data_IF_196055958155
#
_entry.id   IF_196055958155
#
_cell.length_a   1.000
_cell.length_b   1.000
_cell.length_c   1.000
_cell.angle_alpha   90.00
_cell.angle_beta   90.00
_cell.angle_gamma   90.00
#
_symmetry.space_group_name_H-M   'P 1'
#
loop_
_entity.id
_entity.type
_entity.pdbx_description
1 polymer ?
#
# COMPACT_ATOMS: atom_id res chain seq x y z
N UNK A 1 0.13 -27.27 17.99
CA UNK A 1 -1.06 -26.87 18.41
C UNK A 1 -2.48 -26.75 17.75
N UNK A 2 -3.75 -27.34 18.11
CA UNK A 2 -4.50 -27.42 16.94
C UNK A 2 -5.15 -26.21 17.15
N UNK A 3 -5.33 -25.50 16.63
CA UNK A 3 -6.19 -24.08 16.38
C UNK A 3 -7.65 -24.15 15.83
N UNK A 4 -8.37 -25.38 15.81
CA UNK A 4 -9.94 -25.46 15.37
C UNK A 4 -10.72 -25.17 16.35
N UNK A 5 -10.63 -24.80 17.25
CA UNK A 5 -11.72 -25.05 18.76
C UNK A 5 -10.96 -23.72 19.26
N UNK A 6 -10.10 -22.75 19.10
CA UNK A 6 -9.89 -21.45 19.78
C UNK A 6 -11.22 -19.78 19.80
N UNK A 7 -11.81 -19.80 21.06
CA UNK A 7 -12.85 -19.09 21.36
C UNK A 7 -12.33 -17.44 20.93
N UNK A 8 -13.10 -16.97 20.18
CA UNK A 8 -13.45 -15.71 19.78
C UNK A 8 -12.27 -14.76 21.15
N UNK A 9 -13.10 -15.10 22.47
CA UNK A 9 -12.57 -14.11 23.56
C UNK A 9 -10.61 -14.42 23.64
N UNK A 10 -10.69 -15.52 23.34
CA UNK A 10 -8.99 -15.78 23.80
C UNK A 10 -8.13 -15.28 23.00
N UNK A 11 -8.33 -14.51 21.99
CA UNK A 11 -7.94 -14.26 20.88
C UNK A 11 -7.60 -12.38 20.93
N UNK A 12 -8.51 -12.11 21.79
CA UNK A 12 -8.05 -10.34 22.23
C UNK A 12 -7.15 -10.40 23.01
N UNK A 13 -7.00 -11.37 23.51
CA UNK A 13 -5.33 -11.56 24.86
C UNK A 13 -3.98 -11.56 23.36
N UNK A 14 -4.16 -11.36 21.96
CA UNK A 14 -3.43 -11.00 21.45
C UNK A 14 -2.57 -10.07 21.25
N UNK A 15 -3.44 -9.15 21.95
CA UNK A 15 -2.76 -7.60 22.03
C UNK A 15 -1.83 -7.30 23.18
N UNK A 16 -1.73 -8.34 23.86
CA UNK A 16 -0.32 -8.68 24.61
C UNK A 16 0.73 -8.84 24.22
N UNK A 17 1.23 -9.69 22.99
CA UNK A 17 2.28 -10.34 22.29
C UNK A 17 2.71 -9.03 21.52
N UNK A 18 3.93 -8.64 21.62
CA UNK A 18 4.89 -8.16 20.71
C UNK A 18 4.84 -8.42 19.28
N UNK A 19 4.47 -8.49 18.13
CA UNK A 19 4.16 -8.64 16.64
C UNK A 19 5.12 -9.65 16.19
N UNK A 20 6.39 -9.72 16.50
CA UNK A 20 7.11 -11.40 16.51
C UNK A 20 7.11 -12.61 17.15
N UNK A 21 6.24 -12.79 17.97
CA UNK A 21 5.39 -13.87 18.76
C UNK A 21 4.45 -14.08 18.52
N UNK A 22 3.59 -13.61 17.46
CA UNK A 22 2.72 -14.21 16.64
C UNK A 22 2.69 -15.06 15.71
N UNK A 23 2.58 -16.32 15.23
CA UNK A 23 2.70 -16.93 14.24
C UNK A 23 1.51 -17.00 13.68
N UNK A 24 1.68 -15.83 12.33
CA UNK A 24 0.69 -15.48 11.60
C UNK A 24 -0.11 -16.84 10.52
N UNK A 25 1.07 -17.57 10.26
CA UNK A 25 1.14 -18.54 9.37
C UNK A 25 -0.04 -19.61 10.11
N UNK A 26 -0.23 -19.49 11.35
CA UNK A 26 -1.23 -20.86 11.73
C UNK A 26 -2.40 -20.41 12.27
N UNK A 27 -2.55 -18.74 11.77
CA UNK A 27 -4.03 -18.21 12.39
C UNK A 27 -5.02 -18.07 11.16
N UNK A 28 -6.34 -18.25 11.69
CA UNK A 28 -7.44 -18.63 10.48
C UNK A 28 -7.52 -17.67 9.67
N UNK A 29 -7.91 -17.40 8.73
CA UNK A 29 -7.56 -16.00 7.84
C UNK A 29 -9.05 -15.15 8.47
N UNK A 30 -9.96 -14.78 9.03
CA UNK A 30 -10.70 -14.45 9.62
C UNK A 30 -10.18 -13.78 10.90
N UNK A 31 -9.14 -14.29 11.93
CA UNK A 31 -8.15 -14.05 12.48
C UNK A 31 -7.47 -12.77 12.28
N UNK A 32 -6.71 -13.24 11.20
CA UNK A 32 -6.06 -12.00 10.16
C UNK A 32 -6.55 -10.83 9.83
N UNK A 33 -7.57 -10.64 9.45
CA UNK A 33 -8.57 -10.13 9.02
C UNK A 33 -8.97 -9.29 10.45
N UNK A 34 -9.36 -9.65 11.27
CA UNK A 34 -9.20 -8.98 12.35
C UNK A 34 -8.26 -8.36 13.15
N UNK A 35 -7.17 -8.92 13.01
CA UNK A 35 -5.77 -8.63 13.30
C UNK A 35 -5.74 -6.80 12.46
N UNK A 36 -5.58 -7.20 10.78
CA UNK A 36 -5.19 -6.17 9.79
C UNK A 36 -5.56 -5.36 10.08
N UNK A 37 -7.41 -4.96 10.68
CA UNK A 37 -8.09 -3.99 11.13
C UNK A 37 -8.01 -3.32 12.47
N UNK A 38 -6.76 -3.71 13.29
CA UNK A 38 -7.23 -3.25 15.00
C UNK A 38 -5.84 -2.13 14.49
N UNK A 39 -6.09 -1.44 15.82
CA UNK A 39 -4.99 -0.31 15.88
C UNK A 39 -3.26 -0.13 15.86
N UNK A 40 -3.13 -1.82 16.43
CA UNK A 40 -1.69 -2.06 16.64
C UNK A 40 -0.60 -2.38 15.01
N UNK A 41 -0.12 -1.00 14.68
CA UNK A 41 0.60 -1.04 13.56
C UNK A 41 0.89 -1.91 12.81
N UNK A 42 2.18 -2.73 13.85
CA UNK A 42 2.73 -3.11 13.03
C UNK A 42 2.07 -5.01 12.93
N UNK A 43 1.32 -5.52 13.79
CA UNK A 43 0.45 -6.27 13.92
C UNK A 43 -0.74 -6.15 12.86
N UNK A 44 -0.79 -5.27 12.45
CA UNK A 44 -2.19 -4.78 11.31
C UNK A 44 -1.36 -4.95 10.35
N UNK A 45 -0.06 -4.66 9.99
CA UNK A 45 0.37 -4.94 8.65
C UNK A 45 1.09 -5.97 8.44
N UNK A 46 1.63 -7.26 9.46
CA UNK A 46 2.06 -8.23 9.42
C UNK A 46 1.15 -9.22 9.12
N UNK A 47 -0.49 -8.75 9.90
CA UNK A 47 -1.32 -9.78 9.29
C UNK A 47 -1.91 -9.08 7.92
N UNK A 48 -1.72 -7.76 7.54
CA UNK A 48 -2.41 -8.16 5.61
C UNK A 48 -1.64 -8.32 4.82
N UNK A 49 -0.08 -8.13 5.11
CA UNK A 49 0.82 -9.08 4.33
C UNK A 49 0.65 -10.47 4.55
N UNK A 50 0.08 -11.04 5.52
CA UNK A 50 0.10 -12.78 5.80
C UNK A 50 -1.01 -13.00 4.41
N UNK A 51 -2.26 -12.26 4.92
CA UNK A 51 -3.58 -12.51 3.96
C UNK A 51 -3.11 -12.26 2.20
N UNK A 52 -1.99 -11.48 1.93
CA UNK A 52 -1.83 -11.39 0.39
C UNK A 52 -0.82 -12.33 0.10
N UNK A 53 0.10 -12.60 1.10
CA UNK A 53 1.28 -14.43 0.91
C UNK A 53 0.26 -15.29 0.58
N UNK A 54 -1.00 -15.42 1.23
CA UNK A 54 -1.39 -16.50 1.11
C UNK A 54 -2.94 -16.19 0.26
N UNK A 55 -2.66 -15.42 -0.60
CA UNK A 55 -3.76 -14.82 -1.99
C UNK A 55 -5.07 -14.89 -1.11
N UNK A 56 -5.51 -14.70 -0.29
CA UNK A 56 -6.61 -14.19 0.49
C UNK A 56 -7.44 -13.70 -0.24
N UNK A 57 -9.05 -14.00 -0.87
CA UNK A 57 -9.98 -13.40 -0.96
C UNK A 57 -10.61 -12.11 -0.18
N UNK A 58 -9.56 -11.76 1.53
CA UNK A 58 -9.89 -11.21 2.13
C UNK A 58 -8.92 -9.94 2.27
N UNK A 59 -7.62 -10.15 1.69
CA UNK A 59 -6.57 -9.20 1.58
C UNK A 59 -7.20 -7.84 0.64
N UNK A 60 -7.90 -8.30 -0.59
CA UNK A 60 -8.15 -6.73 -1.14
C UNK A 60 -9.34 -6.11 -0.52
N UNK A 61 -9.79 -6.67 -0.17
CA UNK A 61 -11.41 -6.11 0.87
C UNK A 61 -10.60 -5.37 1.56
N UNK A 62 -9.91 -6.10 2.63
CA UNK A 62 -8.88 -5.44 4.00
C UNK A 62 -8.44 -4.17 3.64
N UNK A 63 -7.02 -5.04 2.23
CA UNK A 63 -6.21 -3.26 1.81
C UNK A 63 -7.18 -2.16 1.69
N UNK A 64 -8.72 -2.45 0.57
CA UNK A 64 -9.00 -1.58 0.48
C UNK A 64 -10.28 -0.87 1.53
N UNK A 65 -10.70 -1.24 2.67
CA UNK A 65 -10.99 -0.92 3.55
C UNK A 65 -10.20 0.19 4.27
N UNK A 66 -8.72 -0.27 4.47
CA UNK A 66 -7.74 0.60 5.30
C UNK A 66 -7.98 1.64 4.11
N UNK A 67 -7.85 1.85 3.00
CA UNK A 67 -7.48 2.88 2.48
C UNK A 67 -8.53 3.65 2.25
N UNK A 68 -9.70 3.59 2.07
CA UNK A 68 -10.94 4.50 2.24
C UNK A 68 -11.50 4.96 3.31
N UNK A 69 -11.01 4.28 4.69
CA UNK A 69 -11.34 5.07 5.76
C UNK A 69 -9.57 5.32 6.39
N UNK A 70 -8.89 5.70 5.55
CA UNK A 70 -7.52 5.69 6.52
C UNK A 70 -7.04 5.63 7.59
N UNK A 71 -7.27 3.66 7.72
CA UNK A 71 -6.64 3.32 9.05
C UNK A 71 -5.73 3.05 9.05
N UNK A 72 -4.99 3.45 10.44
CA UNK A 72 -3.62 3.34 11.02
C UNK A 72 -2.60 4.15 10.47
N UNK A 73 -1.53 4.36 10.32
CA UNK A 73 -0.67 5.05 9.67
C UNK A 73 -0.01 4.67 8.05
N UNK A 74 0.66 6.05 7.97
CA UNK A 74 0.74 5.92 6.29
C UNK A 74 1.67 4.62 5.64
N UNK A 75 2.32 3.60 6.63
CA UNK A 75 3.23 2.77 6.56
C UNK A 75 2.14 1.59 6.47
N UNK A 76 0.67 1.45 7.01
CA UNK A 76 0.33 0.64 6.97
C UNK A 76 -0.61 0.80 5.86
N UNK A 77 -0.76 2.45 5.43
CA UNK A 77 -1.72 2.32 3.87
C UNK A 77 -0.79 2.34 2.45
N UNK A 78 0.34 2.09 3.14
CA UNK A 78 0.95 1.84 2.38
C UNK A 78 1.38 0.21 1.96
N UNK A 79 1.26 -0.28 2.47
CA UNK A 79 1.27 -1.70 2.50
C UNK A 79 -0.08 -2.23 1.93
N UNK A 80 -1.06 -1.52 2.49
CA UNK A 80 -2.48 -1.61 2.28
C UNK A 80 -2.58 -1.36 0.51
N UNK A 81 -1.76 -0.17 0.09
CA UNK A 81 -1.64 0.01 -1.85
C UNK A 81 -1.38 -0.72 -2.49
N UNK A 82 0.12 -2.02 -1.61
CA UNK A 82 0.89 -2.55 -2.21
C UNK A 82 0.00 -3.86 -2.40
N UNK A 83 -0.75 -4.25 -1.29
CA UNK A 83 -1.41 -5.65 -1.45
C UNK A 83 -2.78 -5.33 -2.75
N UNK A 84 -3.54 -3.62 -2.49
CA UNK A 84 -4.56 -3.73 -3.68
C UNK A 84 -3.60 -3.83 -5.00
N UNK A 85 -2.62 -3.21 -5.24
CA UNK A 85 -2.18 -3.29 -6.62
C UNK A 85 -1.93 -4.45 -6.79
N UNK A 86 -1.33 -5.21 -6.59
CA UNK A 86 -1.18 -6.72 -6.44
C UNK A 86 -2.48 -7.31 -6.73
N UNK A 87 -2.97 -7.82 -6.22
CA UNK A 87 -4.48 -8.24 -6.20
C UNK A 87 -5.86 -7.93 -6.95
N UNK A 88 -5.83 -6.46 -6.46
CA UNK A 88 -6.92 -6.11 -7.11
C UNK A 88 -6.60 -4.54 -8.23
N UNK A 89 -5.92 -4.52 -9.00
CA UNK A 89 -5.26 -3.39 -10.03
C UNK A 89 -5.75 -2.58 -10.73
N UNK A 90 -7.15 -2.61 -10.67
CA UNK A 90 -7.88 -1.55 -11.09
C UNK A 90 -8.75 -0.82 -9.78
N UNK A 91 -8.78 -1.19 -9.09
CA UNK A 91 -8.98 -0.29 -7.36
C UNK A 91 -8.13 0.63 -6.63
N UNK A 92 -6.56 -0.07 -6.77
CA UNK A 92 -5.35 0.74 -6.97
C UNK A 92 -5.28 1.89 -7.68
N UNK A 93 -4.98 1.82 -9.23
CA UNK A 93 -5.17 2.39 -9.65
C UNK A 93 -5.84 3.81 -9.39
N UNK A 94 -7.80 3.40 -9.68
CA UNK A 94 -8.34 4.36 -9.09
C UNK A 94 -8.02 4.89 -7.86
N UNK A 95 -7.35 4.08 -6.90
CA UNK A 95 -7.13 5.25 -5.70
C UNK A 95 -5.99 6.32 -5.83
N UNK A 96 -4.78 5.25 -6.43
CA UNK A 96 -3.86 6.60 -6.59
C UNK A 96 -4.37 7.71 -7.60
N UNK A 97 -4.95 7.30 -8.75
CA UNK A 97 -5.49 8.86 -9.26
C UNK A 97 -6.08 9.56 -8.95
N UNK A 98 -6.70 8.92 -7.32
CA UNK A 98 -7.91 10.38 -6.96
C UNK A 98 -6.70 10.83 -6.01
N UNK A 99 -5.57 10.11 -5.20
CA UNK A 99 -4.97 10.22 -4.13
C UNK A 99 -3.63 10.67 -4.47
N UNK A 100 -3.20 11.16 -5.83
CA UNK A 100 -1.85 11.83 -5.87
C UNK A 100 -1.85 13.14 -5.53
N UNK A 101 -2.83 14.18 -5.00
CA UNK A 101 -3.10 15.34 -4.25
C UNK A 101 -2.62 15.26 -2.87
N UNK A 102 -2.06 14.31 -2.22
CA UNK A 102 -1.86 14.00 -0.72
C UNK A 102 -0.66 14.48 -0.68
N UNK A 103 -0.42 15.32 0.82
CA UNK A 103 0.40 16.00 1.36
C UNK A 103 1.50 14.63 2.01
N UNK A 104 1.05 13.18 1.93
CA UNK A 104 1.87 11.66 2.46
C UNK A 104 2.69 12.05 1.83
N UNK A 105 4.23 12.32 2.17
CA UNK A 105 5.39 11.26 1.43
C UNK A 105 5.70 9.94 1.41
N UNK A 106 5.11 9.54 2.17
CA UNK A 106 4.86 8.19 2.86
C UNK A 106 4.14 6.96 1.39
N UNK A 107 3.12 7.72 1.24
CA UNK A 107 2.23 7.08 0.37
C UNK A 107 2.52 7.68 -1.18
N UNK A 108 3.06 8.84 -1.50
CA UNK A 108 3.39 9.15 -2.51
C UNK A 108 4.74 8.44 -2.91
N UNK A 109 5.78 8.32 -2.34
CA UNK A 109 6.97 7.58 -2.41
C UNK A 109 6.27 5.92 -3.03
N UNK A 110 5.44 5.51 -2.19
CA UNK A 110 4.63 4.05 -2.69
C UNK A 110 4.73 4.38 -3.66
N UNK A 111 3.53 4.96 -4.40
CA UNK A 111 2.93 5.20 -5.64
C UNK A 111 3.87 5.36 -6.62
N UNK A 112 5.06 5.84 -6.22
CA UNK A 112 6.36 6.25 -7.33
C UNK A 112 6.87 4.90 -7.30
N UNK A 113 7.09 3.90 -6.03
CA UNK A 113 7.87 2.48 -6.56
C UNK A 113 7.07 1.75 -7.22
N UNK A 114 5.96 1.49 -7.20
CA UNK A 114 5.13 0.77 -7.60
C UNK A 114 4.24 1.24 -9.20
N UNK A 115 5.00 2.30 -9.87
CA UNK A 115 5.21 2.82 -11.19
C UNK A 115 6.53 2.45 -11.82
N UNK A 116 7.75 2.43 -11.23
CA UNK A 116 8.70 2.28 -11.60
C UNK A 116 9.10 0.81 -11.47
N UNK A 117 8.67 -0.28 -10.36
CA UNK A 117 8.35 -1.56 -10.71
C UNK A 117 7.89 -1.98 -11.61
N UNK A 118 6.49 -0.89 -12.22
CA UNK A 118 5.80 -1.76 -13.54
C UNK A 118 5.52 -0.56 -14.83
N UNK A 119 6.65 -0.34 -15.11
CA UNK A 119 7.08 0.93 -15.75
C UNK A 119 6.16 0.65 -17.73
N UNK A 120 6.11 -0.73 -17.72
CA UNK A 120 5.38 -0.99 -18.96
C UNK A 120 3.76 -0.39 -18.83
N UNK A 121 3.38 -0.74 -17.57
CA UNK A 121 1.60 -0.95 -17.28
C UNK A 121 1.61 1.00 -17.09
N UNK A 122 2.41 1.80 -16.98
CA UNK A 122 2.14 3.00 -16.60
C UNK A 122 2.73 3.96 -17.97
N UNK A 123 3.56 3.53 -18.89
CA UNK A 123 4.31 4.34 -20.47
C UNK A 123 2.74 4.89 -20.88
N UNK A 124 1.96 3.84 -21.10
CA UNK A 124 1.15 4.00 -21.98
C UNK A 124 -0.21 4.45 -21.44
N UNK A 125 -1.17 5.09 -22.18
CA UNK A 125 -2.34 5.18 -21.78
C UNK A 125 -3.41 4.03 -21.59
N UNK A 126 -3.90 4.43 -20.23
CA UNK A 126 -4.71 5.05 -19.86
C UNK A 126 -4.01 5.86 -18.72
N UNK A 127 -2.53 5.31 -18.33
CA UNK A 127 -1.93 5.36 -17.06
C UNK A 127 -0.57 6.24 -17.20
N UNK A 128 -0.09 6.58 -18.28
CA UNK A 128 0.30 7.66 -18.55
C UNK A 128 0.05 8.94 -17.78
N UNK A 129 -1.22 9.28 -17.81
CA UNK A 129 -1.51 10.41 -17.25
C UNK A 129 -1.43 10.64 -15.64
N UNK A 130 -1.20 9.92 -14.96
CA UNK A 130 -0.26 9.13 -13.76
C UNK A 130 0.72 9.92 -13.20
N UNK A 131 1.80 9.38 -14.32
CA UNK A 131 3.29 10.19 -14.32
C UNK A 131 3.30 11.35 -14.50
N UNK A 132 2.14 11.97 -15.10
CA UNK A 132 1.90 13.47 -15.08
C UNK A 132 1.50 14.33 -14.40
N UNK A 133 0.71 14.04 -13.32
CA UNK A 133 0.53 14.66 -11.91
C UNK A 133 1.40 14.07 -10.92
N UNK A 134 2.25 13.61 -11.00
CA UNK A 134 3.06 12.96 -10.30
C UNK A 134 4.25 14.00 -10.20
N UNK A 135 5.02 14.28 -11.43
CA UNK A 135 6.08 15.12 -11.63
C UNK A 135 5.48 16.62 -11.51
N UNK A 136 4.49 17.07 -11.71
CA UNK A 136 3.73 18.38 -11.54
C UNK A 136 3.48 18.78 -9.82
N UNK A 137 3.01 17.43 -9.44
CA UNK A 137 3.68 17.38 -7.67
C UNK A 137 4.76 17.56 -7.13
N UNK A 138 5.92 16.66 -8.15
CA UNK A 138 7.18 16.91 -7.28
C UNK A 138 8.07 18.40 -7.67
N UNK A 139 7.71 19.06 -8.56
CA UNK A 139 7.72 20.53 -8.70
C UNK A 139 7.57 21.34 -8.20
N UNK A 140 6.76 21.06 -6.98
CA UNK A 140 6.45 22.07 -5.96
C UNK A 140 7.10 22.81 -5.12
N UNK A 141 7.78 23.90 -4.39
CA UNK A 141 8.52 23.91 -3.77
C UNK A 141 8.38 23.32 -2.15
N UNK A 142 6.94 22.83 -1.73
CA UNK A 142 6.50 22.43 -0.37
C UNK A 142 7.25 20.48 -0.08
N UNK A 143 7.94 20.59 -1.38
CA UNK A 143 8.59 19.14 -1.96
C UNK A 143 10.13 18.97 -2.14
N UNK A 144 10.26 20.13 -1.95
CA UNK A 144 12.52 20.27 -1.60
C UNK A 144 12.96 19.69 -0.93
N UNK A 145 12.18 19.65 0.42
CA UNK A 145 12.91 18.95 2.07
C UNK A 145 11.93 17.73 1.98
N UNK A 146 11.63 17.02 1.09
CA UNK A 146 11.73 15.55 1.75
C UNK A 146 12.25 15.48 0.43
N UNK A 147 13.03 14.97 0.02
CA UNK A 147 14.04 14.15 -1.31
C UNK A 147 14.25 13.23 -0.68
N UNK A 148 13.99 11.97 -1.42
CA UNK A 148 13.86 10.39 -1.04
C UNK A 148 14.32 9.96 -2.18
N UNK A 149 15.13 9.00 -2.51
CA UNK A 149 15.99 8.44 -3.33
C UNK A 149 14.71 7.66 -4.42
N UNK A 150 13.14 7.05 -3.87
CA UNK A 150 12.22 6.98 -4.94
C UNK A 150 12.22 8.59 -5.59
N UNK A 151 12.13 9.42 -5.16
CA UNK A 151 11.96 10.94 -6.14
C UNK A 151 12.85 11.00 -6.85
N UNK A 152 14.04 10.68 -6.68
CA UNK A 152 15.34 10.94 -8.11
C UNK A 152 14.94 9.81 -8.67
N UNK A 153 15.23 9.17 -8.66
CA UNK A 153 14.66 7.74 -9.53
C UNK A 153 13.48 7.94 -9.80
N UNK A 154 12.61 8.40 -9.36
CA UNK A 154 11.54 8.61 -10.47
C UNK A 154 11.70 9.56 -11.80
N UNK A 155 12.06 10.90 -11.58
CA UNK A 155 12.36 12.23 -11.70
C UNK A 155 13.72 11.90 -13.30
N UNK A 156 14.68 10.86 -12.99
CA UNK A 156 15.22 9.97 -13.73
C UNK A 156 14.99 9.45 -14.87
N UNK A 157 13.97 8.37 -14.59
CA UNK A 157 13.17 7.74 -15.60
C UNK A 157 11.95 8.64 -15.91
N UNK A 158 11.43 9.20 -15.55
CA UNK A 158 10.16 9.81 -16.16
C UNK A 158 10.33 11.76 -16.86
N UNK A 159 11.13 12.35 -15.81
CA UNK A 159 11.56 13.56 -16.37
C UNK A 159 11.36 13.96 -18.08
N UNK A 160 12.19 13.10 -18.80
CA UNK A 160 12.92 12.83 -19.88
C UNK A 160 12.19 12.27 -20.64
N UNK A 161 11.06 11.16 -20.59
CA UNK A 161 10.24 10.55 -20.96
C UNK A 161 8.96 11.47 -21.56
N UNK A 162 8.39 12.33 -20.66
CA UNK A 162 7.16 13.20 -21.31
C UNK A 162 7.51 13.92 -22.23
N UNK A 163 8.81 14.83 -22.64
CA UNK A 163 9.33 15.43 -23.35
C UNK A 163 9.36 14.94 -25.18
N UNK A 164 8.79 13.55 -25.03
CA UNK A 164 8.78 13.23 -26.57
C UNK A 164 7.42 12.72 -26.72
N UNK A 165 6.62 12.78 -26.32
CA UNK A 165 4.97 12.86 -26.90
C UNK A 165 4.36 14.32 -27.09
N UNK A 166 5.29 15.46 -27.13
CA UNK A 166 4.76 16.75 -27.68
C UNK A 166 5.53 16.98 -28.81
N UNK A 167 5.99 16.22 -29.77
CA UNK A 167 6.54 16.37 -31.14
C UNK A 167 5.85 15.49 -31.83
#
# INVERSE_FOLDING_TARGET
MNYEDINFEEWQNLTVLDHDQIDYKSLPEKALESLALSNELYIATSALVELSIRESKLAPLVASQILSNSLGDSYLQASALSVLFKMERKQALDFMRKHTTFNDPILLNKIMELIMENEDDFILEPNSHLIGLILERLEKPENEENSTTAKADFLNIYASKLTLEIL
#
